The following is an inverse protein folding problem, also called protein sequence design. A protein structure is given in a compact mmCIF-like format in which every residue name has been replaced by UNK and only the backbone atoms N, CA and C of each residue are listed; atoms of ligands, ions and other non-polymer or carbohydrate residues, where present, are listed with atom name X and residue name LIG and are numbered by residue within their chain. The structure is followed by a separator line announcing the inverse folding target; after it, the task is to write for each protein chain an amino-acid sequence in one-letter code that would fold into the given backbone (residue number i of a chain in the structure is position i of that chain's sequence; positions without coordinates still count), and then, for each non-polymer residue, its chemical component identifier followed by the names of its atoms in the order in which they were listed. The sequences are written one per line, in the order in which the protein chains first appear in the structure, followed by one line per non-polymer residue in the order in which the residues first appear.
data_IF_356300463872
#
_entry.id   IF_356300463872
#
_cell.length_a   1.000
_cell.length_b   1.000
_cell.length_c   1.000
_cell.angle_alpha   90.00
_cell.angle_beta   90.00
_cell.angle_gamma   90.00
#
_symmetry.space_group_name_H-M   'P 1'
#
loop_
_entity.id
_entity.type
_entity.pdbx_description
1 polymer ?
#
# COMPACT_ATOMS: atom_id res chain seq x y z
N UNK A 1 -31.04 24.82 1.08
CA UNK A 1 -30.35 22.86 0.77
C UNK A 1 -29.86 23.08 -0.67
N UNK A 2 -28.26 23.01 -0.09
CA UNK A 2 -27.56 23.49 -1.27
C UNK A 2 -26.82 22.32 -1.53
N UNK A 3 -27.22 21.68 -2.90
CA UNK A 3 -26.43 20.04 -3.58
C UNK A 3 -25.35 20.07 -3.23
N UNK A 4 -24.66 19.38 -2.17
CA UNK A 4 -22.95 19.03 -2.08
C UNK A 4 -22.86 18.17 -3.40
N UNK A 5 -22.44 19.14 -4.48
CA UNK A 5 -22.00 17.59 -6.30
C UNK A 5 -21.25 16.96 -5.65
N UNK A 6 -21.36 15.58 -6.12
CA UNK A 6 -20.66 14.47 -5.79
C UNK A 6 -19.77 14.62 -7.02
N UNK A 7 -18.68 14.92 -6.50
CA UNK A 7 -17.57 14.90 -7.60
C UNK A 7 -16.88 13.72 -7.62
N UNK A 8 -17.04 13.28 -9.09
CA UNK A 8 -16.74 11.78 -9.68
C UNK A 8 -15.23 11.74 -9.30
N UNK A 9 -14.69 10.47 -8.86
CA UNK A 9 -13.64 9.93 -8.86
C UNK A 9 -11.93 10.73 -10.10
N UNK A 10 -12.89 10.81 -11.31
CA UNK A 10 -11.57 11.79 -11.95
C UNK A 10 -10.88 13.37 -11.66
N UNK A 11 -12.04 13.76 -11.17
CA UNK A 11 -11.98 15.50 -10.88
C UNK A 11 -10.80 15.58 -9.20
N UNK A 12 -11.27 14.19 -8.02
CA UNK A 12 -10.31 13.70 -7.45
C UNK A 12 -9.39 14.27 -7.20
N UNK A 13 -8.70 13.38 -8.25
CA UNK A 13 -6.86 12.56 -7.90
C UNK A 13 -5.71 13.89 -8.13
N UNK A 14 -6.55 15.02 -8.46
CA UNK A 14 -5.72 16.39 -8.34
C UNK A 14 -5.34 16.95 -7.07
N UNK A 15 -6.20 16.69 -6.54
CA UNK A 15 -5.93 17.29 -5.15
C UNK A 15 -5.61 15.71 -4.02
N UNK A 16 -5.09 14.56 -4.57
CA UNK A 16 -4.30 12.99 -3.72
C UNK A 16 -3.36 14.23 -2.93
N UNK A 17 -3.55 13.35 -1.74
CA UNK A 17 -2.08 13.35 -1.08
C UNK A 17 -1.77 12.45 -0.39
N UNK A 18 -0.49 12.00 -0.05
CA UNK A 18 0.00 11.17 0.84
C UNK A 18 0.35 11.68 2.41
N UNK A 19 -0.04 10.80 3.34
CA UNK A 19 -0.03 11.95 5.25
C UNK A 19 1.03 10.61 5.17
N UNK A 20 1.52 10.44 6.66
CA UNK A 20 1.69 9.79 7.85
C UNK A 20 0.36 9.34 8.30
N UNK A 21 -0.33 8.38 8.65
CA UNK A 21 -1.22 7.50 9.57
C UNK A 21 -1.22 8.10 10.24
N UNK A 22 -2.12 8.49 11.07
CA UNK A 22 -2.39 9.03 12.75
C UNK A 22 -3.70 8.67 13.44
N UNK A 23 -3.30 8.52 14.75
CA UNK A 23 -4.76 8.07 15.27
C UNK A 23 -6.08 8.50 14.24
N UNK A 24 -6.10 9.49 14.29
CA UNK A 24 -7.36 10.31 13.86
C UNK A 24 -8.13 9.79 12.71
N UNK A 25 -6.89 9.28 11.70
CA UNK A 25 -7.10 8.59 10.65
C UNK A 25 -8.16 7.02 10.61
N UNK A 26 -7.67 6.60 11.79
CA UNK A 26 -8.09 4.88 11.99
C UNK A 26 -9.54 4.39 11.92
N UNK A 27 -10.48 5.74 12.07
CA UNK A 27 -11.56 4.98 11.67
C UNK A 27 -12.24 4.99 10.04
N UNK A 28 -11.43 5.83 9.72
CA UNK A 28 -11.36 5.52 7.72
C UNK A 28 -10.55 4.46 7.51
N UNK A 29 -9.66 4.01 7.82
CA UNK A 29 -8.58 3.22 7.63
C UNK A 29 -9.53 1.83 8.11
N UNK A 30 -10.07 1.52 9.13
CA UNK A 30 -10.74 0.33 9.30
C UNK A 30 -11.82 0.27 8.83
N UNK A 31 -12.61 1.46 8.40
CA UNK A 31 -13.77 1.19 6.68
C UNK A 31 -13.35 0.84 5.71
N UNK A 32 -12.03 1.29 5.17
CA UNK A 32 -11.48 0.54 3.66
C UNK A 32 -11.21 -1.27 4.21
N UNK A 33 -10.48 -1.41 5.45
CA UNK A 33 -9.82 -2.80 6.05
C UNK A 33 -11.16 -3.80 5.80
N UNK A 34 -12.31 -3.26 6.26
CA UNK A 34 -13.44 -4.08 6.06
C UNK A 34 -13.99 -4.40 4.87
N UNK A 35 -14.08 -3.52 4.26
CA UNK A 35 -15.11 -3.57 2.41
C UNK A 35 -14.50 -5.08 1.82
N UNK A 36 -13.73 -5.53 2.24
CA UNK A 36 -13.82 -7.12 1.17
C UNK A 36 -14.08 -8.11 2.10
N UNK A 37 -15.05 -7.73 3.36
CA UNK A 37 -15.46 -8.34 4.10
C UNK A 37 -14.94 -10.10 4.90
N UNK A 38 -13.72 -9.92 4.69
CA UNK A 38 -12.49 -10.57 5.29
C UNK A 38 -12.13 -9.73 7.11
N UNK A 39 -11.50 -10.42 7.87
CA UNK A 39 -11.09 -10.07 8.95
C UNK A 39 -10.02 -9.64 8.93
N UNK A 40 -10.31 -8.25 8.79
CA UNK A 40 -8.81 -7.03 8.64
C UNK A 40 -8.31 -7.03 9.73
N UNK A 41 -7.58 -6.35 10.02
CA UNK A 41 -6.66 -5.69 11.14
C UNK A 41 -7.68 -5.02 12.17
N UNK A 42 -7.35 -5.10 13.22
CA UNK A 42 -8.28 -4.53 14.07
C UNK A 42 -7.88 -3.10 14.55
N UNK A 43 -8.57 -2.48 15.73
CA UNK A 43 -8.32 -1.05 15.73
C UNK A 43 -6.82 -1.54 16.88
N UNK A 44 -7.10 -2.33 17.40
CA UNK A 44 -5.62 -2.53 18.43
C UNK A 44 -4.80 -2.61 18.03
N UNK A 45 -4.53 -3.66 16.91
CA UNK A 45 -3.71 -3.52 15.99
C UNK A 45 -2.99 -2.49 15.66
N UNK A 46 -3.38 -1.49 14.89
CA UNK A 46 -3.49 -0.44 14.60
C UNK A 46 -2.90 0.28 15.55
N UNK A 47 -3.26 0.48 16.38
CA UNK A 47 -2.89 1.37 17.79
C UNK A 47 -1.32 0.96 18.06
N UNK A 48 -1.13 -0.46 18.23
CA UNK A 48 0.32 -1.01 18.53
C UNK A 48 1.19 -0.73 17.44
N UNK A 49 0.92 -0.85 16.07
CA UNK A 49 1.87 -0.71 15.13
C UNK A 49 2.07 1.14 15.14
N UNK A 50 1.13 1.84 15.22
CA UNK A 50 0.94 3.44 14.95
C UNK A 50 1.65 3.31 16.42
N UNK A 51 2.18 2.76 17.50
CA UNK A 51 2.99 3.21 18.98
C UNK A 51 4.33 2.68 18.63
N UNK A 52 4.74 1.97 16.95
CA UNK A 52 6.36 1.77 17.07
C UNK A 52 6.56 2.78 15.93
N UNK A 53 6.71 4.01 15.88
CA UNK A 53 7.26 4.84 14.73
C UNK A 53 8.73 3.93 14.16
N UNK A 54 9.87 3.85 15.16
CA UNK A 54 10.76 3.66 14.26
C UNK A 54 10.84 2.54 13.31
N UNK A 55 10.00 1.24 14.15
CA UNK A 55 9.91 0.47 13.19
C UNK A 55 9.10 -0.28 12.13
N UNK A 56 8.54 0.94 12.33
CA UNK A 56 7.28 1.16 11.46
C UNK A 56 6.80 2.23 10.51
N UNK A 57 6.27 2.29 8.91
CA UNK A 57 5.80 3.27 8.45
C UNK A 57 4.40 3.30 7.99
N UNK A 58 3.61 3.96 8.23
CA UNK A 58 2.15 3.88 7.75
C UNK A 58 1.91 5.12 7.20
N UNK A 59 0.93 5.20 5.79
CA UNK A 59 0.97 5.91 5.38
C UNK A 59 -1.19 5.95 4.60
N UNK A 60 -1.39 7.16 4.84
CA UNK A 60 -2.87 7.34 4.03
C UNK A 60 -2.91 7.87 2.86
N UNK A 61 -3.34 7.59 1.82
CA UNK A 61 -3.83 8.54 0.64
C UNK A 61 -5.11 9.26 1.10
N UNK A 62 -5.28 10.39 0.28
CA UNK A 62 -6.50 11.33 0.94
C UNK A 62 -6.78 12.26 -0.29
N UNK A 63 -8.30 12.51 -0.29
CA UNK A 63 -8.67 12.76 -1.30
C UNK A 63 -9.86 14.32 -0.78
N UNK A 64 -9.77 15.14 -0.56
CA UNK A 64 -10.76 16.32 -0.40
C UNK A 64 -10.39 16.13 0.98
N UNK A 65 -9.43 16.34 1.82
CA UNK A 65 -9.63 15.83 2.80
C UNK A 65 -10.24 14.07 3.70
N UNK A 66 -10.92 12.99 2.97
CA UNK A 66 -11.25 12.08 3.27
C UNK A 66 -9.93 10.83 2.57
N UNK A 67 -9.92 10.34 3.82
CA UNK A 67 -8.98 8.74 3.27
C UNK A 67 -9.24 7.59 2.68
N UNK A 68 -8.75 7.52 0.97
CA UNK A 68 -9.48 6.64 0.36
C UNK A 68 -8.50 5.35 0.18
N UNK A 69 -7.29 5.56 1.09
CA UNK A 69 -6.19 4.24 0.69
C UNK A 69 -5.36 4.27 1.71
N UNK A 70 -4.50 3.06 2.29
CA UNK A 70 -3.29 3.05 3.30
C UNK A 70 -2.74 1.98 2.92
N UNK A 71 -1.37 2.06 3.38
CA UNK A 71 -0.58 1.11 3.26
C UNK A 71 0.32 0.97 4.60
N UNK A 72 1.30 0.13 5.26
CA UNK A 72 1.58 -0.40 5.90
C UNK A 72 3.16 -0.67 5.66
N UNK A 73 4.55 -0.49 5.98
CA UNK A 73 5.72 -1.19 6.12
C UNK A 73 6.02 -1.36 7.65
N UNK A 74 6.92 -2.68 7.75
CA UNK A 74 7.34 -2.89 8.97
C UNK A 74 8.86 -3.29 8.25
N UNK A 75 9.96 -2.55 9.20
CA UNK A 75 11.32 -2.57 9.75
C UNK A 75 12.18 -3.80 10.35
N UNK A 76 12.57 -4.59 9.36
CA UNK A 76 13.29 -5.80 10.16
C UNK A 76 15.04 -5.97 9.50
N UNK A 77 15.86 -5.33 10.45
CA UNK A 77 17.51 -5.15 9.77
C UNK A 77 17.43 -4.33 8.39
N UNK A 78 17.83 -5.01 7.61
CA UNK A 78 17.58 -4.18 5.87
C UNK A 78 16.62 -4.74 5.50
N UNK A 79 15.60 -4.84 5.68
CA UNK A 79 14.59 -5.47 4.89
C UNK A 79 13.39 -4.68 5.46
N UNK A 80 12.35 -4.19 4.21
CA UNK A 80 11.49 -3.88 4.34
C UNK A 80 9.99 -4.83 3.93
N UNK A 81 9.30 -4.87 5.23
CA UNK A 81 8.00 -6.07 4.91
C UNK A 81 7.04 -4.93 4.70
N UNK A 82 5.94 -5.41 3.38
CA UNK A 82 5.11 -4.22 3.62
C UNK A 82 3.86 -5.02 4.20
N UNK A 83 3.43 -4.53 5.30
CA UNK A 83 2.25 -5.61 6.14
C UNK A 83 0.60 -5.03 5.45
N UNK A 84 0.25 -4.21 4.69
CA UNK A 84 -0.92 -3.96 4.37
C UNK A 84 -0.55 -3.01 3.32
N UNK A 85 -1.63 -2.97 2.17
CA UNK A 85 -2.20 -2.06 1.05
C UNK A 85 -3.45 -2.39 1.13
N UNK A 86 -4.33 -1.35 1.24
CA UNK A 86 -5.64 -1.34 0.54
C UNK A 86 -6.05 0.18 0.10
N UNK A 87 -7.30 0.28 -0.78
CA UNK A 87 -7.92 1.24 -1.41
C UNK A 87 -9.39 1.40 -1.04
N UNK A 88 -9.99 2.14 -1.18
CA UNK A 88 -11.32 1.80 -0.92
C UNK A 88 -12.34 1.31 -2.41
N UNK A 89 -13.13 0.86 -2.29
CA UNK A 89 -13.19 0.23 -3.62
C UNK A 89 -14.16 1.02 -4.20
N UNK A 90 -14.72 2.70 -3.44
CA UNK A 90 -14.88 3.14 -4.81
C UNK A 90 -13.50 4.33 -5.64
N UNK A 91 -12.38 4.26 -5.01
CA UNK A 91 -11.33 4.51 -5.79
C UNK A 91 -10.26 3.56 -6.33
N UNK A 92 -10.40 2.66 -6.49
CA UNK A 92 -9.63 1.44 -6.95
C UNK A 92 -9.50 2.19 -8.33
N UNK A 93 -8.88 1.17 -9.38
CA UNK A 93 -7.85 1.47 -10.68
C UNK A 93 -7.36 3.21 -10.62
N UNK A 94 -7.88 3.82 -9.88
CA UNK A 94 -7.01 5.08 -10.14
C UNK A 94 -5.90 5.01 -8.85
N UNK A 95 -4.84 4.01 -9.04
CA UNK A 95 -3.36 3.68 -9.35
C UNK A 95 -2.90 4.70 -7.99
N UNK A 96 -3.66 4.62 -7.16
CA UNK A 96 -3.53 5.19 -5.74
C UNK A 96 -2.73 3.91 -4.71
N UNK A 97 -2.85 2.79 -4.97
CA UNK A 97 -2.22 1.84 -4.50
C UNK A 97 -1.13 1.45 -5.35
N UNK A 98 -0.52 2.16 -6.14
CA UNK A 98 1.12 2.25 -7.02
C UNK A 98 1.47 3.47 -6.45
N UNK A 99 0.72 4.64 -5.92
CA UNK A 99 1.22 5.87 -5.26
C UNK A 99 1.83 5.87 -4.00
N UNK A 100 0.55 4.96 -3.27
CA UNK A 100 1.54 4.48 -1.90
C UNK A 100 2.43 3.14 -1.87
N UNK A 101 2.85 2.39 -2.34
CA UNK A 101 4.00 1.63 -2.77
C UNK A 101 5.25 2.13 -3.25
N UNK A 102 4.91 2.93 -4.02
CA UNK A 102 5.98 3.89 -4.52
C UNK A 102 6.54 4.73 -3.62
N UNK A 103 5.84 5.51 -2.78
CA UNK A 103 6.13 6.24 -1.45
C UNK A 103 6.77 5.30 -0.09
N UNK A 104 6.50 3.75 -0.07
CA UNK A 104 6.62 2.98 0.84
C UNK A 104 8.24 2.65 0.34
N UNK A 105 8.38 2.43 -1.24
CA UNK A 105 9.66 1.74 -1.48
C UNK A 105 10.83 3.24 -1.72
N UNK A 106 10.41 4.47 -1.50
CA UNK A 106 11.14 5.47 -1.41
C UNK A 106 11.76 5.36 0.55
N UNK A 107 10.86 5.41 1.15
CA UNK A 107 10.94 5.73 2.35
C UNK A 107 11.75 4.40 2.91
N UNK A 108 11.63 3.03 2.02
CA UNK A 108 12.40 2.13 2.44
C UNK A 108 13.99 1.99 2.11
N UNK A 109 14.33 2.68 0.86
CA UNK A 109 15.48 3.02 0.43
C UNK A 109 15.85 4.26 1.42
N UNK A 110 15.58 5.23 1.66
CA UNK A 110 15.85 6.37 2.30
C UNK A 110 16.37 5.78 3.88
N UNK A 111 15.78 4.86 4.70
CA UNK A 111 15.99 4.28 5.40
C UNK A 111 16.81 2.82 5.68
N UNK A 112 17.70 2.83 4.39
CA UNK A 112 18.69 1.69 4.55
C UNK A 112 18.07 0.52 4.01
N UNK A 113 17.13 0.27 3.54
CA UNK A 113 16.52 -1.13 3.20
C UNK A 113 17.25 -1.53 2.18
N UNK A 114 17.72 -2.73 2.26
CA UNK A 114 18.37 -3.71 0.77
C UNK A 114 17.38 -4.40 -0.20
N UNK A 115 16.37 -4.74 0.72
CA UNK A 115 15.24 -5.55 -0.04
C UNK A 115 13.90 -5.46 0.50
N UNK A 116 13.06 -5.54 -0.23
CA UNK A 116 11.28 -5.43 0.10
C UNK A 116 10.86 -6.72 -0.11
N UNK A 117 9.91 -7.18 0.67
CA UNK A 117 9.22 -8.33 0.61
C UNK A 117 7.51 -8.06 1.19
N UNK A 118 6.73 -9.15 -0.05
CA UNK A 118 5.32 -8.70 0.97
C UNK A 118 4.78 -10.04 0.47
N UNK A 119 3.76 -10.61 1.13
CA UNK A 119 2.68 -11.29 0.92
C UNK A 119 1.29 -11.15 0.00
N UNK A 120 0.86 -11.58 -1.35
CA UNK A 120 -0.37 -11.28 -2.12
C UNK A 120 -1.08 -12.88 -1.88
N UNK A 121 -2.56 -12.33 -1.84
CA UNK A 121 -3.39 -13.34 -2.67
C UNK A 121 -3.01 -14.25 -3.76
N UNK A 122 -2.85 -15.56 -3.94
CA UNK A 122 -2.96 -16.20 -5.05
C UNK A 122 -3.41 -15.93 -6.17
N UNK A 123 -4.55 -15.64 -5.51
CA UNK A 123 -5.82 -15.47 -6.58
C UNK A 123 -5.75 -13.53 -7.15
N UNK A 124 -5.16 -13.05 -6.55
CA UNK A 124 -5.07 -11.60 -6.62
C UNK A 124 -4.17 -11.18 -7.61
N UNK A 125 -4.40 -11.17 -8.95
CA UNK A 125 -3.95 -10.97 -10.09
C UNK A 125 -3.53 -9.48 -10.13
N UNK A 126 -4.47 -8.47 -10.10
CA UNK A 126 -4.13 -7.38 -10.04
C UNK A 126 -2.92 -6.73 -9.25
N UNK A 127 -3.32 -6.81 -8.21
CA UNK A 127 -1.96 -6.46 -6.88
C UNK A 127 -0.81 -7.27 -7.32
N UNK A 128 -0.18 -8.43 -7.95
CA UNK A 128 0.68 -8.99 -8.69
C UNK A 128 1.38 -8.27 -9.81
N UNK A 129 0.33 -7.87 -10.50
CA UNK A 129 0.96 -7.21 -11.66
C UNK A 129 1.38 -5.91 -11.57
N UNK A 130 0.71 -5.33 -10.40
CA UNK A 130 1.48 -4.12 -9.46
C UNK A 130 2.79 -3.97 -8.97
N UNK A 131 2.96 -5.20 -8.27
CA UNK A 131 4.21 -5.41 -7.59
C UNK A 131 5.04 -5.79 -8.58
N UNK A 132 5.08 -6.36 -9.87
CA UNK A 132 5.77 -6.58 -10.70
C UNK A 132 6.63 -5.41 -11.14
N UNK A 133 5.66 -4.63 -11.67
CA UNK A 133 6.39 -3.18 -11.69
C UNK A 133 7.33 -2.62 -11.21
N UNK A 134 7.01 -3.01 -9.67
CA UNK A 134 8.29 -2.61 -8.86
C UNK A 134 9.43 -3.41 -8.60
N UNK A 135 9.65 -4.57 -9.73
CA UNK A 135 10.57 -5.45 -9.39
C UNK A 135 10.46 -6.48 -8.52
N UNK A 136 9.55 -6.70 -8.05
CA UNK A 136 9.23 -8.11 -6.84
C UNK A 136 8.95 -9.49 -7.91
N UNK A 137 9.43 -10.30 -7.68
CA UNK A 137 9.41 -11.94 -7.89
C UNK A 137 9.00 -12.39 -6.99
N UNK A 138 8.03 -13.60 -7.87
CA UNK A 138 8.00 -14.65 -6.45
C UNK A 138 8.97 -15.29 -5.94
N UNK A 139 8.75 -15.86 -4.98
CA UNK A 139 10.01 -16.41 -3.58
C UNK A 139 9.32 -17.97 -3.16
N UNK A 140 8.19 -17.93 -3.31
CA UNK A 140 7.65 -18.71 -2.26
C UNK A 140 6.04 -19.01 -2.48
N UNK A 141 5.47 -19.87 -1.44
CA UNK A 141 3.89 -19.87 -1.55
C UNK A 141 3.88 -20.34 -0.41
N UNK A 142 2.78 -19.27 0.84
CA UNK A 142 2.21 -20.19 2.06
C UNK A 142 1.16 -20.64 1.86
N UNK A 143 1.23 -21.84 2.30
CA UNK A 143 -0.09 -22.90 2.23
C UNK A 143 -1.11 -22.10 3.17
N UNK A 144 -2.39 -21.97 2.72
CA UNK A 144 -3.44 -21.88 3.77
C UNK A 144 -3.46 -20.57 4.30
N UNK A 145 -2.92 -19.59 3.72
CA UNK A 145 -1.86 -18.10 4.66
C UNK A 145 -3.30 -17.42 5.17
N UNK A 146 -4.21 -17.30 4.17
CA UNK A 146 -5.47 -16.54 4.36
C UNK A 146 -6.61 -17.20 5.44
N UNK A 147 -6.51 -17.75 6.47
CA UNK A 147 -7.14 -18.25 6.98
C UNK A 147 -9.11 -18.54 6.59
N UNK A 148 -9.13 -17.45 6.69
CA UNK A 148 -11.13 -16.93 6.52
C UNK A 148 -11.12 -17.80 4.84
N UNK A 149 -10.37 -17.74 3.85
CA UNK A 149 -10.77 -18.65 2.52
C UNK A 149 -10.11 -19.60 2.20
N UNK A 150 -9.17 -20.02 3.22
CA UNK A 150 -8.11 -21.07 2.93
C UNK A 150 -7.77 -21.12 1.40
N UNK A 151 -6.96 -19.62 1.31
CA UNK A 151 -6.32 -19.29 0.20
C UNK A 151 -4.80 -19.18 0.72
N UNK A 152 -4.32 -19.40 -0.86
CA UNK A 152 -2.68 -19.50 -0.26
C UNK A 152 -2.18 -18.24 -0.80
N UNK A 153 -0.80 -17.88 0.04
CA UNK A 153 -0.16 -16.08 -0.50
C UNK A 153 0.85 -16.75 -1.08
N UNK A 154 1.59 -15.45 -2.37
CA UNK A 154 2.30 -15.51 -2.72
C UNK A 154 3.20 -14.51 -2.46
N UNK A 155 4.77 -15.72 -1.47
CA UNK A 155 5.72 -14.54 -1.19
C UNK A 155 6.47 -13.74 -2.47
N UNK A 156 6.74 -12.53 -2.40
CA UNK A 156 7.42 -11.76 -3.71
C UNK A 156 7.96 -11.17 -2.68
N UNK A 157 9.53 -11.15 -3.08
CA UNK A 157 10.79 -10.32 -2.64
C UNK A 157 11.24 -9.26 -4.27
N UNK A 158 11.77 -8.06 -3.88
CA UNK A 158 12.34 -7.01 -4.77
C UNK A 158 13.55 -6.95 -3.74
N UNK A 159 15.00 -7.30 -4.61
CA UNK A 159 16.04 -6.71 -4.09
C UNK A 159 17.01 -5.96 -4.76
N UNK A 160 17.91 -5.73 -3.73
CA UNK A 160 19.15 -4.42 -4.33
C UNK A 160 18.52 -3.03 -4.56
N UNK A 161 17.43 -3.08 -3.25
CA UNK A 161 16.47 -1.88 -3.83
C UNK A 161 17.34 -0.47 -3.29
N UNK A 162 18.51 -0.65 -2.92
CA UNK A 162 19.19 0.57 -2.47
C UNK A 162 19.89 0.69 -3.66
N UNK A 163 20.14 0.23 -5.17
CA UNK A 163 20.84 0.09 -6.16
C UNK A 163 20.21 1.24 -6.97
N UNK A 164 20.97 1.96 -7.84
CA UNK A 164 20.39 2.70 -8.79
C UNK A 164 19.57 2.23 -10.06
N UNK A 165 20.15 0.97 -10.00
CA UNK A 165 18.98 0.20 -11.09
C UNK A 165 17.59 0.26 -10.75
N UNK A 166 17.09 0.06 -9.25
CA UNK A 166 15.64 0.00 -8.65
C UNK A 166 15.06 1.58 -8.87
N UNK A 167 16.04 2.45 -8.46
CA UNK A 167 15.98 3.78 -8.51
C UNK A 167 15.19 4.06 -9.63
N UNK A 168 16.39 3.95 -10.99
CA UNK A 168 15.49 4.15 -11.99
C UNK A 168 13.57 3.54 -12.16
N UNK A 169 13.65 2.02 -11.55
CA UNK A 169 12.56 1.89 -11.89
C UNK A 169 11.68 2.54 -11.27
N UNK A 170 11.73 2.92 -10.09
CA UNK A 170 10.82 4.10 -9.45
C UNK A 170 10.40 5.12 -10.22
N UNK A 171 11.89 5.66 -11.33
CA UNK A 171 11.42 6.90 -11.91
C UNK A 171 10.74 6.71 -13.10
N UNK A 172 10.54 5.19 -13.41
CA UNK A 172 9.63 4.84 -14.25
C UNK A 172 8.32 4.50 -13.98
N UNK A 173 8.09 4.05 -12.86
CA UNK A 173 6.46 3.92 -12.25
C UNK A 173 5.81 5.32 -12.04
N UNK A 174 6.96 5.95 -11.41
CA UNK A 174 6.23 7.47 -11.01
C UNK A 174 6.22 8.45 -12.15
N UNK A 175 6.67 8.17 -13.79
CA UNK A 175 6.63 8.35 -14.98
C UNK A 175 5.41 8.08 -15.22
N UNK A 176 5.26 6.92 -15.32
CA UNK A 176 3.70 6.60 -15.63
C UNK A 176 2.14 6.80 -14.95
N UNK A 177 2.42 7.68 -13.53
CA UNK A 177 1.55 7.88 -12.75
C UNK A 177 1.20 9.56 -13.40
N UNK A 178 2.52 10.06 -13.87
CA UNK A 178 1.84 11.58 -14.37
C UNK A 178 1.67 12.03 -15.69
N UNK A 179 1.58 10.49 -16.33
CA UNK A 179 1.34 10.62 -17.87
C UNK A 179 -0.29 10.59 -18.21
N UNK A 180 -1.06 9.79 -17.15
CA UNK A 180 -2.11 9.75 -17.03
C UNK A 180 -3.12 10.63 -16.33
N UNK A 181 -3.02 12.04 -16.51
CA UNK A 181 -3.81 13.26 -15.90
C UNK A 181 -4.82 13.64 -17.20
#
# INVERSE_FOLDING_TARGET
MTAVAERGPDDGLADLQLAVMRRRHLRSVLRIEGQDGQRGWSLGLFMGELANPTGRHYLVAKVGGSVVGFAGMLFIGADGHVTTIAVDQAWRRHQIGTRLLLALSRDAIDRGATAITLEVRAGNGGAQAMYRQFGFAPAGIRRDYYKETSEDALVMWAHDVDGADYGARLDRVEAGLRGQR
#
